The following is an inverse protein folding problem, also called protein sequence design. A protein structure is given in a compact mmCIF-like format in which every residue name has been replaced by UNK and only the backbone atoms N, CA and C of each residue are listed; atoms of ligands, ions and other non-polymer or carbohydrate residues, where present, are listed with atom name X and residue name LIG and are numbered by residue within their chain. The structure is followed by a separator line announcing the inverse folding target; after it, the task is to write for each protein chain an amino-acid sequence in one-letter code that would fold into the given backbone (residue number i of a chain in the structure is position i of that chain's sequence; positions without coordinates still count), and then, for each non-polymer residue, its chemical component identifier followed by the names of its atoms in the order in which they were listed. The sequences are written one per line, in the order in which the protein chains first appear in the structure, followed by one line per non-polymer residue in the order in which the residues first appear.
data_IF_022537370701
#
_entry.id   IF_022537370701
#
_cell.length_a   1.000
_cell.length_b   1.000
_cell.length_c   1.000
_cell.angle_alpha   90.00
_cell.angle_beta   90.00
_cell.angle_gamma   90.00
#
_symmetry.space_group_name_H-M   'P 1'
#
loop_
_entity.id
_entity.type
_entity.pdbx_description
1 polymer ?
#
# COMPACT_ATOMS: atom_id res chain seq x y z
N UNK A 1 13.97 23.02 -20.72
CA UNK A 1 12.24 23.28 -20.13
C UNK A 1 11.82 21.95 -21.50
N UNK A 2 11.99 22.24 -23.11
CA UNK A 2 11.43 21.39 -24.09
C UNK A 2 11.01 20.04 -23.96
N UNK A 3 11.95 19.38 -23.14
CA UNK A 3 11.84 17.81 -23.19
C UNK A 3 10.80 17.44 -22.18
N UNK A 4 10.69 18.04 -20.83
CA UNK A 4 9.93 17.93 -19.95
C UNK A 4 8.67 18.58 -20.14
N UNK A 5 8.06 19.36 -21.05
CA UNK A 5 6.92 20.05 -21.53
C UNK A 5 6.41 20.98 -20.40
N UNK A 6 7.47 21.63 -19.28
CA UNK A 6 7.19 22.39 -18.58
C UNK A 6 6.34 23.73 -19.05
N UNK A 7 5.51 24.51 -17.87
CA UNK A 7 4.39 25.51 -18.54
C UNK A 7 4.75 26.37 -17.10
N UNK A 8 4.99 27.44 -17.69
CA UNK A 8 4.75 28.75 -16.17
C UNK A 8 3.62 29.35 -16.39
N UNK A 9 3.15 29.95 -15.57
CA UNK A 9 1.95 30.99 -15.21
C UNK A 9 1.68 31.95 -16.62
N UNK A 10 0.52 31.98 -16.87
CA UNK A 10 0.14 32.63 -17.61
C UNK A 10 0.71 34.48 -17.13
N UNK A 11 0.99 34.79 -18.45
CA UNK A 11 1.41 36.37 -17.73
C UNK A 11 0.32 37.67 -17.24
N UNK A 12 -1.09 37.26 -17.46
CA UNK A 12 -1.77 38.31 -16.72
C UNK A 12 -1.81 37.49 -15.48
N UNK A 13 -1.30 36.40 -14.92
CA UNK A 13 -1.14 35.95 -13.66
C UNK A 13 -0.45 36.26 -12.88
N UNK A 14 0.94 36.64 -13.99
CA UNK A 14 2.70 37.21 -13.01
C UNK A 14 2.22 38.94 -13.06
N UNK A 15 1.26 39.40 -14.23
CA UNK A 15 1.23 40.97 -13.98
C UNK A 15 0.53 41.31 -12.79
N UNK A 16 -0.77 40.09 -12.12
CA UNK A 16 -1.80 40.11 -11.06
C UNK A 16 -1.13 40.60 -9.68
N UNK A 17 0.13 39.50 -9.59
CA UNK A 17 0.83 39.14 -8.62
C UNK A 17 1.55 40.30 -8.67
N UNK A 18 2.15 41.15 -9.89
CA UNK A 18 2.74 42.69 -9.12
C UNK A 18 1.91 43.53 -8.97
N UNK A 19 0.64 43.66 -9.21
CA UNK A 19 -0.42 44.61 -9.14
C UNK A 19 -1.44 44.51 -7.91
N UNK A 20 -1.07 43.25 -7.34
CA UNK A 20 -2.10 43.21 -5.85
C UNK A 20 -0.76 43.62 -4.71
N UNK A 21 -1.49 44.12 -3.64
CA UNK A 21 -0.89 44.36 -2.68
C UNK A 21 -0.46 43.42 -1.69
N UNK A 22 -0.41 41.96 -1.82
CA UNK A 22 -0.54 40.67 -1.20
C UNK A 22 0.12 39.68 -2.73
N UNK A 23 1.08 38.68 -2.04
CA UNK A 23 1.48 38.10 -3.02
C UNK A 23 0.62 36.42 -2.35
N UNK A 24 0.25 36.26 -1.19
CA UNK A 24 -0.37 34.72 -0.56
C UNK A 24 -0.98 35.46 0.42
N UNK A 25 -1.93 34.35 1.27
CA UNK A 25 -2.76 34.64 2.43
C UNK A 25 -2.57 32.77 2.77
N UNK A 26 -2.00 33.22 4.53
CA UNK A 26 -2.09 31.70 4.91
C UNK A 26 -3.05 31.96 6.67
N UNK A 27 -3.60 30.82 7.01
CA UNK A 27 -3.97 30.58 8.09
C UNK A 27 -3.57 30.37 9.13
N UNK A 28 -3.47 30.28 10.66
CA UNK A 28 -3.44 30.40 11.44
C UNK A 28 -1.72 29.45 11.47
N UNK A 29 -0.65 30.67 11.47
CA UNK A 29 0.92 30.85 11.15
C UNK A 29 1.09 29.88 12.14
N UNK A 30 0.76 30.00 13.26
CA UNK A 30 1.02 29.28 14.49
C UNK A 30 0.63 28.16 15.27
N UNK A 31 0.03 27.68 14.54
CA UNK A 31 -0.31 26.50 14.35
C UNK A 31 -1.91 26.22 15.80
N UNK A 32 -2.32 26.91 15.91
CA UNK A 32 -3.13 26.69 17.40
C UNK A 32 -4.28 26.17 17.63
N UNK A 33 -4.76 25.94 16.16
CA UNK A 33 -6.22 25.11 15.91
C UNK A 33 -5.78 23.52 15.30
N UNK A 34 -6.35 23.03 16.15
CA UNK A 34 -6.75 21.14 15.66
C UNK A 34 -7.34 21.56 15.09
N UNK A 35 -7.72 22.02 13.58
CA UNK A 35 -8.42 22.11 12.67
C UNK A 35 -7.90 22.00 10.79
N UNK A 36 -8.91 21.79 10.50
CA UNK A 36 -8.74 22.12 8.31
C UNK A 36 -8.78 23.38 8.28
N UNK A 37 -7.98 24.38 7.49
CA UNK A 37 -8.62 25.58 7.33
C UNK A 37 -8.16 25.54 5.79
N UNK A 38 -9.28 25.75 4.96
CA UNK A 38 -9.29 25.91 3.52
C UNK A 38 -9.53 27.27 2.90
N UNK A 39 -8.42 27.98 2.64
CA UNK A 39 -8.04 29.44 2.15
C UNK A 39 -8.75 29.39 0.51
N UNK A 40 -9.56 30.29 0.43
CA UNK A 40 -10.13 30.92 -0.91
C UNK A 40 -9.00 31.63 -1.69
N UNK A 41 -7.92 31.31 -2.18
CA UNK A 41 -6.85 32.52 -3.09
C UNK A 41 -6.76 31.70 -4.68
N UNK A 42 -6.73 32.86 -5.44
CA UNK A 42 -5.96 32.24 -6.89
C UNK A 42 -4.87 31.32 -6.91
N UNK A 43 -4.94 30.64 -7.57
CA UNK A 43 -3.90 29.63 -7.91
C UNK A 43 -2.75 29.55 -7.76
N UNK A 44 -2.46 30.72 -8.66
CA UNK A 44 -1.11 31.39 -9.07
C UNK A 44 -0.41 31.94 -8.03
N UNK A 45 -1.09 32.33 -6.32
CA UNK A 45 -0.77 32.48 -5.38
C UNK A 45 -0.70 31.42 -4.64
N UNK A 46 -1.16 30.30 -4.76
CA UNK A 46 -0.82 28.83 -4.54
C UNK A 46 0.99 28.67 -4.80
N UNK A 47 1.36 28.92 -6.20
CA UNK A 47 2.61 28.81 -6.90
C UNK A 47 3.61 29.61 -6.04
N UNK A 48 3.48 30.74 -6.23
CA UNK A 48 3.63 31.91 -5.11
C UNK A 48 4.16 31.23 -3.79
N UNK A 49 3.15 31.13 -2.66
CA UNK A 49 3.23 30.37 -1.56
C UNK A 49 4.35 29.10 -1.35
N UNK A 50 4.23 28.37 -2.53
CA UNK A 50 5.04 26.93 -2.74
C UNK A 50 6.65 27.49 -2.90
N UNK A 51 6.85 28.67 -3.85
CA UNK A 51 8.38 28.89 -4.16
C UNK A 51 8.87 30.10 -3.31
N UNK A 52 8.36 30.73 -2.29
CA UNK A 52 8.78 32.12 -1.77
C UNK A 52 8.18 32.22 -0.60
N UNK A 53 7.42 31.55 0.50
CA UNK A 53 7.60 30.54 1.39
C UNK A 53 8.91 29.96 1.83
N UNK A 54 9.21 30.23 3.64
CA UNK A 54 10.26 29.53 3.67
C UNK A 54 9.66 28.69 4.61
N UNK A 55 8.40 28.68 5.56
CA UNK A 55 7.91 28.14 5.99
C UNK A 55 7.44 26.56 5.63
N UNK A 56 8.01 25.60 6.19
CA UNK A 56 7.24 24.23 5.38
C UNK A 56 6.15 23.70 5.43
N UNK A 57 5.51 24.16 6.45
CA UNK A 57 4.03 24.05 6.45
C UNK A 57 3.15 24.42 5.64
N UNK A 58 3.59 26.12 5.20
CA UNK A 58 3.15 26.44 4.03
C UNK A 58 2.98 26.20 2.82
N UNK A 59 4.47 25.42 2.96
CA UNK A 59 4.65 24.88 1.33
C UNK A 59 4.04 23.59 1.18
N UNK A 60 3.82 22.72 2.54
CA UNK A 60 3.36 21.52 2.40
C UNK A 60 1.67 22.05 1.71
N UNK A 61 1.11 22.99 2.31
CA UNK A 61 -0.18 23.47 2.24
C UNK A 61 -0.60 23.59 0.73
N UNK A 62 0.29 24.51 0.16
CA UNK A 62 0.55 24.52 -1.23
C UNK A 62 0.18 23.08 -2.26
N UNK A 63 1.25 22.34 -1.76
CA UNK A 63 1.58 21.09 -2.25
C UNK A 63 0.16 20.26 -2.59
N UNK A 64 -0.45 20.55 -1.29
CA UNK A 64 -1.59 19.46 -0.92
C UNK A 64 -2.96 20.09 -1.58
N UNK A 65 -2.96 21.46 -1.77
CA UNK A 65 -3.93 22.52 -2.47
C UNK A 65 -3.64 21.69 -4.25
N UNK A 66 -2.68 21.43 -4.58
CA UNK A 66 -2.26 21.32 -6.00
C UNK A 66 -2.66 19.71 -6.36
N UNK A 67 -2.39 19.14 -5.42
CA UNK A 67 -2.78 17.53 -5.05
C UNK A 67 -4.26 17.07 -5.48
N UNK A 68 -4.91 18.03 -4.39
CA UNK A 68 -6.46 17.86 -4.35
C UNK A 68 -7.40 18.45 -5.45
N UNK A 69 -6.73 19.37 -6.52
CA UNK A 69 -7.65 19.73 -7.12
C UNK A 69 -7.91 18.51 -8.34
N UNK A 70 -9.39 18.34 -8.30
CA UNK A 70 -10.24 18.04 -9.47
C UNK A 70 -9.59 18.04 -10.31
N UNK A 71 -9.30 18.90 -11.44
CA UNK A 71 -8.89 18.96 -12.74
C UNK A 71 -7.81 19.66 -12.50
N UNK A 72 -6.36 19.15 -12.72
CA UNK A 72 -4.99 19.51 -12.96
C UNK A 72 -5.18 19.95 -14.36
N UNK A 73 -3.27 20.52 -14.27
CA UNK A 73 -3.04 20.98 -15.20
C UNK A 73 -1.65 20.89 -15.70
N UNK A 74 -0.99 21.16 -16.64
CA UNK A 74 0.72 21.47 -16.72
C UNK A 74 1.29 21.86 -16.27
N UNK A 75 1.17 23.74 -16.07
CA UNK A 75 1.15 24.62 -14.74
C UNK A 75 1.67 23.94 -13.74
N UNK A 76 0.46 23.08 -12.80
CA UNK A 76 0.39 22.98 -11.39
C UNK A 76 1.24 21.43 -11.55
N UNK A 77 1.28 20.87 -12.31
CA UNK A 77 2.58 19.83 -12.59
C UNK A 77 3.65 20.54 -12.44
N UNK A 78 3.89 21.27 -13.48
CA UNK A 78 5.18 21.97 -13.74
C UNK A 78 5.68 22.53 -12.28
N UNK A 79 5.07 23.24 -11.48
CA UNK A 79 5.06 23.64 -9.88
C UNK A 79 6.30 22.57 -9.04
N UNK A 80 4.87 21.52 -9.33
CA UNK A 80 5.31 20.32 -8.17
C UNK A 80 6.86 19.65 -8.80
N UNK A 81 6.81 19.72 -10.19
CA UNK A 81 7.89 18.80 -10.49
C UNK A 81 9.36 19.41 -10.24
N UNK A 82 9.16 21.20 -9.97
CA UNK A 82 9.85 22.33 -9.56
C UNK A 82 10.74 21.87 -8.07
N UNK A 83 9.68 21.76 -7.49
CA UNK A 83 9.82 21.80 -5.80
C UNK A 83 10.48 20.33 -5.72
N UNK A 84 9.71 19.12 -6.29
CA UNK A 84 10.41 17.48 -6.11
C UNK A 84 11.88 17.47 -6.54
N UNK A 85 12.51 18.14 -7.21
CA UNK A 85 13.40 18.30 -8.21
C UNK A 85 14.27 18.99 -7.08
N UNK A 86 14.48 20.26 -6.80
CA UNK A 86 15.01 21.16 -6.63
C UNK A 86 15.50 20.67 -4.84
N UNK A 87 17.07 20.73 -5.03
CA UNK A 87 17.56 20.24 -3.31
C UNK A 87 17.54 20.81 -2.78
N UNK A 88 17.35 22.18 -2.80
CA UNK A 88 16.89 23.38 -1.17
C UNK A 88 15.82 23.17 -0.85
N UNK A 89 14.80 22.63 -1.06
CA UNK A 89 13.90 22.52 -0.52
C UNK A 89 14.10 20.99 0.27
N UNK A 90 12.80 21.22 1.65
CA UNK A 90 13.22 19.79 2.53
C UNK A 90 12.46 18.39 2.23
N UNK A 91 13.30 17.49 2.34
CA UNK A 91 12.92 16.49 1.65
C UNK A 91 11.47 15.87 2.09
N UNK A 92 11.20 16.63 2.80
CA UNK A 92 9.61 16.02 3.77
C UNK A 92 8.31 16.83 2.33
N UNK A 93 8.81 17.78 2.13
CA UNK A 93 8.31 18.87 0.63
C UNK A 93 7.75 18.32 -0.52
N UNK A 94 9.44 17.84 -0.79
CA UNK A 94 10.00 16.70 -2.41
C UNK A 94 9.23 16.04 -2.16
N UNK A 95 9.09 14.78 -1.24
CA UNK A 95 8.07 13.88 -1.01
C UNK A 95 6.36 13.97 -0.81
N UNK A 96 6.52 15.34 -0.54
CA UNK A 96 4.65 15.30 -0.43
C UNK A 96 4.44 15.88 -2.03
N UNK A 97 5.23 17.02 -2.59
CA UNK A 97 5.41 17.19 -3.93
C UNK A 97 5.46 15.72 -5.21
N UNK A 98 6.24 15.08 -4.75
CA UNK A 98 6.06 13.76 -5.89
C UNK A 98 4.69 13.15 -5.44
N UNK A 99 4.11 12.66 -4.32
CA UNK A 99 2.74 12.58 -3.59
C UNK A 99 1.72 13.66 -4.12
N UNK A 100 1.20 14.45 -4.78
CA UNK A 100 0.73 15.55 -5.01
C UNK A 100 0.73 15.14 -6.63
N UNK A 101 1.70 14.75 -7.63
CA UNK A 101 2.45 14.58 -8.60
C UNK A 101 1.00 13.05 -9.02
N UNK A 102 1.39 12.21 -7.81
CA UNK A 102 0.73 11.25 -8.32
C UNK A 102 -0.80 11.14 -7.95
N UNK A 103 -0.89 11.70 -6.59
CA UNK A 103 -2.74 12.07 -6.57
C UNK A 103 -3.71 12.92 -7.72
N UNK A 104 -2.70 13.61 -8.35
CA UNK A 104 -2.94 14.56 -9.74
C UNK A 104 -3.07 13.27 -10.99
N UNK A 105 -2.30 12.17 -11.00
CA UNK A 105 -2.46 10.91 -11.52
C UNK A 105 -4.02 9.68 -12.21
N UNK A 106 -4.78 10.58 -12.70
CA UNK A 106 -5.84 9.77 -12.59
C UNK A 106 -6.58 9.51 -14.35
N UNK A 107 -7.47 8.76 -14.64
CA UNK A 107 -7.73 8.73 -15.69
C UNK A 107 -8.62 9.75 -16.49
N UNK A 108 -9.23 10.68 -15.20
CA UNK A 108 -9.87 11.97 -15.36
C UNK A 108 -8.65 12.87 -16.11
N UNK A 109 -7.67 13.12 -15.32
CA UNK A 109 -6.33 13.87 -15.83
C UNK A 109 -5.37 13.24 -16.82
N UNK A 110 -6.00 12.26 -17.52
CA UNK A 110 -5.30 11.37 -18.50
C UNK A 110 -3.75 11.26 -17.77
N UNK A 111 -3.66 10.85 -16.78
CA UNK A 111 -2.25 10.23 -16.19
C UNK A 111 -1.36 11.56 -15.88
N UNK A 112 -1.75 12.93 -16.33
CA UNK A 112 -0.43 13.75 -17.12
C UNK A 112 1.08 13.75 -15.70
N UNK A 113 -0.01 13.45 -14.76
CA UNK A 113 1.23 13.20 -13.06
C UNK A 113 2.38 12.16 -13.15
N UNK A 114 1.77 11.46 -13.84
CA UNK A 114 2.79 10.32 -14.00
C UNK A 114 4.01 10.48 -14.83
N UNK A 115 4.14 11.04 -15.86
CA UNK A 115 4.75 11.12 -16.79
C UNK A 115 6.25 12.03 -16.17
N UNK A 116 5.21 13.22 -15.37
CA UNK A 116 6.16 13.74 -14.50
C UNK A 116 7.25 12.92 -13.54
N UNK A 117 6.51 11.85 -12.73
CA UNK A 117 6.58 11.72 -11.80
C UNK A 117 7.85 10.57 -12.79
N UNK A 118 7.51 9.65 -13.16
CA UNK A 118 8.40 8.92 -13.83
C UNK A 118 9.70 9.47 -14.30
N UNK A 119 9.67 11.12 -15.34
CA UNK A 119 10.81 11.18 -15.70
C UNK A 119 11.71 11.67 -14.53
N UNK A 120 10.82 12.27 -13.18
CA UNK A 120 11.67 13.04 -11.91
C UNK A 120 12.48 11.72 -11.62
N UNK A 121 11.79 10.68 -11.44
CA UNK A 121 12.81 9.02 -10.65
C UNK A 121 13.55 9.15 -11.90
N UNK A 122 13.39 8.82 -13.06
CA UNK A 122 14.32 8.49 -14.29
C UNK A 122 15.53 9.11 -13.78
N UNK A 123 15.58 10.43 -14.18
CA UNK A 123 16.38 11.87 -14.08
C UNK A 123 17.25 11.56 -12.63
N UNK A 124 16.32 11.16 -11.51
CA UNK A 124 17.24 11.14 -10.43
C UNK A 124 18.29 9.56 -9.92
N UNK A 125 17.43 8.70 -10.43
CA UNK A 125 17.56 7.06 -9.96
C UNK A 125 18.33 6.33 -11.04
N UNK A 126 17.50 6.72 -12.49
CA UNK A 126 18.18 5.64 -13.11
C UNK A 126 18.97 6.38 -13.97
N UNK A 127 19.36 5.26 -14.82
CA UNK A 127 21.14 5.48 -15.94
C UNK A 127 20.16 6.28 -17.18
N UNK A 128 20.86 7.01 -17.82
CA UNK A 128 20.09 8.06 -18.68
C UNK A 128 19.48 7.68 -20.16
N UNK A 129 18.15 8.26 -20.24
CA UNK A 129 17.75 7.41 -21.69
C UNK A 129 17.03 5.85 -21.04
N UNK A 130 17.37 5.38 -19.81
CA UNK A 130 16.60 4.13 -19.16
C UNK A 130 15.89 4.28 -17.88
N UNK A 131 15.42 3.02 -17.86
CA UNK A 131 14.86 2.71 -16.25
C UNK A 131 15.34 1.53 -15.66
N UNK A 132 16.66 1.48 -15.86
CA UNK A 132 17.82 0.54 -15.34
C UNK A 132 18.06 1.50 -14.03
N UNK A 133 18.12 1.06 -13.00
CA UNK A 133 18.46 1.56 -11.94
C UNK A 133 20.01 2.00 -11.22
N UNK A 134 20.36 3.15 -11.11
CA UNK A 134 22.11 3.73 -10.81
C UNK A 134 22.30 2.62 -9.68
N UNK A 135 23.72 2.28 -9.41
CA UNK A 135 23.91 2.04 -8.08
C UNK A 135 23.29 2.63 -6.80
N UNK A 136 22.93 2.28 -5.69
CA UNK A 136 22.35 3.01 -4.65
C UNK A 136 23.99 3.53 -3.92
N UNK A 137 23.05 4.99 -3.42
CA UNK A 137 24.40 5.80 -2.86
C UNK A 137 23.36 6.65 -1.53
N UNK A 138 23.33 6.21 -0.37
CA UNK A 138 22.77 6.29 0.71
C UNK A 138 23.77 7.34 1.64
N UNK A 139 24.71 7.97 0.94
CA UNK A 139 25.20 9.27 1.38
C UNK A 139 24.19 10.48 2.23
N UNK A 140 23.58 10.82 1.39
CA UNK A 140 22.66 11.95 1.17
C UNK A 140 21.23 10.82 1.46
N UNK A 141 21.02 11.87 2.68
CA UNK A 141 20.01 11.26 3.77
C UNK A 141 18.74 11.53 3.15
N UNK A 142 18.60 13.04 2.86
CA UNK A 142 17.70 13.65 2.08
C UNK A 142 17.39 12.99 0.58
N UNK A 143 18.10 12.36 0.33
CA UNK A 143 18.11 11.44 -0.96
C UNK A 143 17.53 10.42 -1.06
N UNK A 144 17.84 9.33 0.35
CA UNK A 144 17.69 8.39 0.11
C UNK A 144 16.37 8.34 0.65
N UNK A 145 15.64 9.39 1.27
CA UNK A 145 14.28 9.63 1.99
C UNK A 145 13.36 9.71 0.56
N UNK A 146 13.66 10.43 0.20
CA UNK A 146 12.73 10.59 -1.23
C UNK A 146 13.36 9.13 -2.17
N UNK A 147 14.10 8.48 -2.53
CA UNK A 147 14.00 7.92 -2.93
C UNK A 147 12.99 6.07 -2.43
N UNK A 148 13.68 6.42 -1.17
CA UNK A 148 12.62 5.24 -0.71
C UNK A 148 11.26 5.44 -0.61
N UNK A 149 10.69 6.66 -0.94
CA UNK A 149 9.50 7.31 -0.96
C UNK A 149 9.06 6.72 -2.03
N UNK A 150 9.58 6.70 -3.59
CA UNK A 150 9.23 7.10 -4.83
C UNK A 150 8.13 5.32 -5.16
N UNK A 151 8.95 3.89 -4.29
CA UNK A 151 7.97 2.22 -4.65
C UNK A 151 6.73 3.03 -4.02
N UNK A 152 6.71 3.91 -3.31
CA UNK A 152 5.21 3.61 -2.31
C UNK A 152 4.04 4.66 -3.06
N UNK A 153 4.72 6.00 -3.09
CA UNK A 153 4.07 7.10 -4.41
C UNK A 153 3.73 6.70 -5.62
N UNK A 154 4.29 5.46 -6.44
CA UNK A 154 4.20 5.24 -7.94
C UNK A 154 2.82 3.92 -7.66
N UNK A 155 2.81 2.91 -6.37
CA UNK A 155 2.12 1.90 -6.44
C UNK A 155 1.04 2.36 -6.19
N UNK A 156 0.89 4.01 -5.48
CA UNK A 156 -0.65 4.53 -5.39
C UNK A 156 -1.29 4.72 -6.57
N UNK A 157 -0.45 5.38 -7.57
CA UNK A 157 -1.16 5.54 -8.91
C UNK A 157 -2.23 4.50 -9.68
N UNK A 158 -3.27 4.44 -9.51
CA UNK A 158 -4.61 3.50 -10.28
C UNK A 158 -5.37 4.43 -10.55
N UNK A 159 -5.81 3.24 -12.26
CA UNK A 159 -6.75 3.53 -12.60
C UNK A 159 -8.53 3.45 -12.01
N UNK A 160 -9.81 3.87 -12.53
CA UNK A 160 -10.78 3.27 -12.09
C UNK A 160 -10.96 2.15 -11.72
N UNK A 161 -10.33 1.61 -12.61
CA UNK A 161 -10.78 -0.41 -12.10
C UNK A 161 -9.80 -0.31 -10.97
N UNK A 162 -8.93 0.13 -10.00
CA UNK A 162 -8.11 0.04 -9.01
C UNK A 162 -6.87 -0.55 -9.36
N UNK A 163 -6.46 -1.06 -10.37
CA UNK A 163 -5.49 -1.47 -10.56
C UNK A 163 -4.12 0.02 -10.99
N UNK A 164 -3.05 -0.37 -10.74
CA UNK A 164 -2.01 0.03 -11.25
C UNK A 164 -1.59 -0.27 -12.48
N UNK A 165 -0.89 0.89 -13.13
CA UNK A 165 -0.56 1.10 -14.79
C UNK A 165 0.86 0.11 -14.77
N UNK A 166 0.50 -0.99 -15.25
CA UNK A 166 1.87 -1.81 -15.88
C UNK A 166 2.94 -1.33 -16.50
N UNK A 167 3.68 0.09 -16.59
CA UNK A 167 4.45 0.90 -16.52
C UNK A 167 5.11 0.45 -15.52
N UNK A 168 4.09 1.12 -14.37
CA UNK A 168 4.64 0.82 -12.88
C UNK A 168 5.46 0.23 -12.27
N UNK A 169 4.33 -1.30 -12.47
CA UNK A 169 4.60 -2.82 -12.44
C UNK A 169 5.39 -3.24 -12.74
N UNK A 170 6.22 -3.01 -14.03
CA UNK A 170 6.92 -3.74 -14.87
C UNK A 170 8.47 -2.43 -14.32
N UNK A 171 8.48 -1.55 -14.06
CA UNK A 171 9.67 -0.53 -12.78
C UNK A 171 10.00 -0.96 -11.84
N UNK A 172 8.73 -0.95 -11.11
CA UNK A 172 8.73 -1.80 -9.69
C UNK A 172 9.16 -2.93 -9.59
N UNK A 173 8.99 -3.89 -10.81
CA UNK A 173 9.69 -5.22 -10.82
C UNK A 173 11.30 -5.45 -10.97
N UNK A 174 11.55 -4.38 -12.05
CA UNK A 174 12.63 -4.58 -12.72
C UNK A 174 13.81 -3.79 -11.08
N UNK A 175 13.45 -2.60 -10.81
CA UNK A 175 14.10 -2.05 -9.33
C UNK A 175 14.39 -3.26 -8.50
N UNK A 176 13.54 -4.55 -8.15
CA UNK A 176 13.90 -5.46 -7.25
C UNK A 176 14.74 -6.34 -7.67
N UNK A 177 14.61 -6.41 -9.32
CA UNK A 177 15.31 -7.11 -10.33
C UNK A 177 17.41 -6.77 -10.35
N UNK A 178 17.27 -5.75 -10.23
CA UNK A 178 18.47 -4.53 -10.79
C UNK A 178 19.10 -3.93 -9.63
N UNK A 179 18.33 -3.89 -8.07
CA UNK A 179 18.82 -3.26 -6.89
C UNK A 179 20.38 -3.48 -6.93
N UNK A 180 21.10 -2.88 -7.28
CA UNK A 180 22.44 -3.29 -6.74
C UNK A 180 22.78 -2.16 -5.56
N UNK A 181 23.88 -2.72 -4.88
CA UNK A 181 24.08 -2.26 -3.36
C UNK A 181 25.91 -2.53 -3.22
N UNK A 182 26.63 -2.34 -4.15
CA UNK A 182 28.31 -2.78 -4.29
C UNK A 182 28.75 -1.54 -4.20
N UNK A 183 28.13 -0.72 -4.39
CA UNK A 183 29.18 0.84 -4.34
C UNK A 183 28.33 1.40 -2.99
N UNK A 184 27.74 1.21 -2.34
CA UNK A 184 26.75 1.95 -1.51
C UNK A 184 27.86 1.29 0.19
N UNK A 185 28.45 2.37 0.69
CA UNK A 185 28.72 2.44 2.23
C UNK A 185 27.61 1.89 3.30
N UNK A 186 26.46 1.95 3.17
CA UNK A 186 25.29 1.57 3.76
C UNK A 186 24.37 0.07 3.42
N UNK A 187 23.85 -0.70 4.19
CA UNK A 187 23.03 -1.50 4.01
C UNK A 187 21.49 -0.70 3.41
N UNK A 188 20.72 -1.83 2.03
CA UNK A 188 19.96 -1.69 1.68
C UNK A 188 18.51 -2.29 1.96
N UNK A 189 18.62 -2.90 3.36
CA UNK A 189 17.51 -3.92 4.00
C UNK A 189 16.27 -3.33 3.31
N UNK A 190 16.13 -2.17 4.39
CA UNK A 190 14.84 -1.50 4.67
C UNK A 190 14.26 -1.11 3.20
N UNK A 191 15.31 -0.51 2.38
CA UNK A 191 14.94 0.27 0.53
C UNK A 191 14.29 -1.12 0.25
N UNK A 192 15.07 -2.53 0.08
CA UNK A 192 14.70 -3.33 -0.94
C UNK A 192 13.34 -4.14 -0.13
N UNK A 193 13.43 -3.96 1.57
CA UNK A 193 11.84 -4.45 1.52
C UNK A 193 10.88 -3.68 1.38
N UNK A 194 11.06 -1.75 1.22
CA UNK A 194 10.04 -1.02 0.81
C UNK A 194 9.61 -1.20 -0.61
N UNK A 195 10.59 -1.77 -1.17
CA UNK A 195 10.40 -2.04 -2.87
C UNK A 195 9.64 -3.01 -3.30
N UNK A 196 9.75 -4.16 -2.38
CA UNK A 196 9.33 -5.55 -1.97
C UNK A 196 7.42 -5.26 -1.78
N UNK A 197 7.11 -4.35 -0.63
CA UNK A 197 5.46 -4.03 -0.44
C UNK A 197 5.52 -3.40 -1.32
N UNK A 198 6.03 -2.34 -2.04
CA UNK A 198 5.23 -1.51 -3.10
C UNK A 198 4.72 -2.54 -4.60
N UNK A 199 5.77 -2.99 -5.10
CA UNK A 199 5.64 -4.09 -6.18
C UNK A 199 4.40 -5.25 -5.27
N UNK A 200 4.08 -5.43 -4.36
CA UNK A 200 3.13 -6.67 -3.96
C UNK A 200 2.06 -5.57 -3.75
N UNK A 201 1.89 -4.52 -3.80
CA UNK A 201 0.60 -3.57 -3.54
C UNK A 201 0.56 -3.74 -4.73
N UNK A 202 1.08 -3.35 -5.69
CA UNK A 202 0.82 -2.94 -7.24
C UNK A 202 0.53 -4.53 -8.18
N UNK A 203 0.54 -5.18 -7.78
CA UNK A 203 0.28 -6.72 -8.17
C UNK A 203 -1.00 -7.16 -7.65
N UNK A 204 -1.54 -6.63 -6.22
CA UNK A 204 -2.56 -7.09 -5.34
C UNK A 204 -3.45 -5.75 -5.88
N UNK A 205 -3.42 -4.89 -6.12
CA UNK A 205 -4.08 -3.58 -6.24
C UNK A 205 -5.04 -4.15 -7.78
N UNK A 206 -6.73 -3.96 -7.22
CA UNK A 206 -7.73 -3.99 -8.56
C UNK A 206 -7.82 -5.51 -8.75
N UNK A 207 -7.48 -6.55 -8.15
CA UNK A 207 -7.66 -7.68 -7.75
C UNK A 207 -8.92 -8.25 -7.59
N UNK A 208 -9.79 -9.40 -8.32
CA UNK A 208 -10.94 -9.18 -8.32
C UNK A 208 -11.19 -11.01 -8.48
N UNK A 209 -11.65 -11.48 -7.51
CA UNK A 209 -11.73 -13.13 -7.08
C UNK A 209 -13.03 -13.48 -8.06
N UNK A 210 -13.93 -12.22 -8.50
CA UNK A 210 -15.28 -12.48 -9.15
C UNK A 210 -15.10 -12.78 -10.68
N UNK A 211 -13.68 -12.02 -11.24
CA UNK A 211 -13.25 -11.67 -12.50
C UNK A 211 -12.50 -12.36 -12.94
N UNK A 212 -11.76 -13.85 -13.26
CA UNK A 212 -10.32 -14.22 -13.20
C UNK A 212 -9.78 -14.00 -14.12
N UNK A 213 -10.47 -13.73 -15.21
CA UNK A 213 -9.81 -13.09 -16.42
C UNK A 213 -9.19 -12.24 -16.22
N UNK A 214 -9.68 -10.82 -15.44
CA UNK A 214 -9.04 -9.63 -15.38
C UNK A 214 -7.21 -9.75 -14.72
N UNK A 215 -7.28 -10.65 -13.83
CA UNK A 215 -6.18 -10.61 -13.31
C UNK A 215 -5.02 -11.26 -13.81
N UNK A 216 -3.81 -10.16 -13.76
CA UNK A 216 -2.51 -10.78 -14.61
C UNK A 216 -1.91 -11.52 -12.96
N UNK A 217 -2.39 -12.98 -13.66
CA UNK A 217 -1.80 -14.35 -12.76
C UNK A 217 -0.39 -14.31 -13.69
N UNK A 218 0.24 -13.80 -14.30
CA UNK A 218 1.58 -14.45 -15.12
C UNK A 218 2.40 -13.26 -14.52
N UNK A 219 2.23 -11.84 -14.45
CA UNK A 219 2.77 -11.18 -13.47
C UNK A 219 2.79 -11.20 -12.35
N UNK A 220 1.96 -11.98 -11.34
CA UNK A 220 2.02 -12.47 -10.33
C UNK A 220 3.10 -13.45 -9.70
N UNK A 221 2.95 -14.20 -10.90
CA UNK A 221 3.89 -15.25 -11.21
C UNK A 221 5.37 -14.91 -11.06
N UNK A 222 5.18 -13.81 -11.53
CA UNK A 222 7.02 -12.97 -11.80
C UNK A 222 7.06 -12.88 -10.38
N UNK A 223 6.33 -11.96 -9.37
CA UNK A 223 6.43 -11.41 -8.44
C UNK A 223 6.83 -12.49 -7.47
N UNK A 224 5.99 -13.23 -7.72
CA UNK A 224 6.22 -14.40 -6.42
C UNK A 224 7.80 -15.33 -6.60
N UNK A 225 8.05 -15.15 -7.97
CA UNK A 225 9.52 -15.73 -8.39
C UNK A 225 10.20 -14.75 -7.94
N UNK A 226 10.61 -13.50 -7.17
CA UNK A 226 11.25 -12.73 -6.88
C UNK A 226 10.95 -12.39 -5.53
N UNK A 227 9.63 -12.74 -5.16
CA UNK A 227 10.50 -12.91 -3.45
C UNK A 227 10.58 -14.17 -2.85
N UNK A 228 10.57 -15.37 -3.47
CA UNK A 228 11.32 -16.53 -3.56
C UNK A 228 12.98 -16.60 -3.68
N UNK A 229 13.59 -15.73 -4.65
CA UNK A 229 14.77 -15.68 -4.59
C UNK A 229 15.41 -14.54 -3.54
N UNK A 230 14.86 -13.51 -3.31
CA UNK A 230 14.96 -12.67 -1.54
C UNK A 230 15.20 -13.44 -0.43
N UNK A 231 13.93 -14.26 -0.39
CA UNK A 231 14.00 -15.23 0.83
C UNK A 231 14.99 -16.07 0.76
N UNK A 232 15.57 -16.28 -0.29
CA UNK A 232 16.52 -17.69 -0.14
C UNK A 232 18.21 -17.04 0.11
N UNK A 233 18.20 -15.61 -0.66
CA UNK A 233 19.12 -14.79 -0.45
C UNK A 233 19.62 -14.58 1.27
N UNK A 234 18.15 -13.23 1.63
CA UNK A 234 18.35 -13.44 3.29
C UNK A 234 18.42 -14.72 4.07
N UNK A 235 18.37 -15.69 3.78
CA UNK A 235 18.44 -17.15 4.38
C UNK A 235 20.39 -17.37 4.52
N UNK A 236 20.71 -16.96 3.34
CA UNK A 236 22.49 -17.33 2.99
C UNK A 236 22.82 -16.37 3.82
N UNK A 237 22.30 -15.22 3.52
CA UNK A 237 23.13 -13.73 4.16
C UNK A 237 22.12 -13.15 4.57
N UNK A 238 22.39 -13.20 6.18
CA UNK A 238 21.07 -12.73 6.72
C UNK A 238 21.10 -11.04 7.21
N UNK A 239 19.96 -10.20 6.28
CA UNK A 239 19.43 -9.08 6.38
C UNK A 239 19.85 -8.78 7.75
N UNK A 240 19.96 -7.17 8.63
CA UNK A 240 19.23 -6.74 9.63
C UNK A 240 17.97 -7.64 10.51
N UNK A 241 18.03 -8.03 11.71
CA UNK A 241 17.07 -8.84 12.03
C UNK A 241 16.32 -9.54 11.17
N UNK A 242 17.04 -9.91 9.74
CA UNK A 242 15.77 -10.73 9.00
C UNK A 242 14.81 -9.66 8.23
N UNK A 243 14.83 -8.45 8.07
CA UNK A 243 13.67 -7.85 7.76
C UNK A 243 13.24 -8.15 6.12
N UNK A 244 14.44 -8.58 5.32
CA UNK A 244 14.19 -8.74 3.62
C UNK A 244 13.04 -10.23 4.17
N UNK A 245 13.46 -11.40 4.35
CA UNK A 245 12.81 -12.65 5.04
C UNK A 245 11.14 -12.56 5.19
N UNK A 246 11.31 -11.75 6.37
CA UNK A 246 10.44 -11.34 7.22
C UNK A 246 9.32 -10.96 6.21
N UNK A 247 9.64 -9.61 5.67
CA UNK A 247 8.72 -8.71 4.89
C UNK A 247 8.16 -9.28 3.30
N UNK A 248 9.06 -10.40 2.48
CA UNK A 248 8.90 -11.69 1.96
C UNK A 248 7.51 -12.78 2.34
N UNK A 249 7.81 -12.88 3.73
CA UNK A 249 6.64 -13.79 3.92
C UNK A 249 5.14 -13.02 4.25
N UNK A 250 5.25 -11.76 4.83
CA UNK A 250 4.28 -10.75 4.59
C UNK A 250 3.38 -10.43 3.56
N UNK A 251 4.37 -10.24 2.87
CA UNK A 251 4.07 -9.86 1.17
C UNK A 251 3.18 -11.25 0.39
N UNK A 252 4.09 -12.51 0.50
CA UNK A 252 3.30 -13.45 0.17
C UNK A 252 2.29 -14.17 0.95
N UNK A 253 2.09 -13.95 2.70
CA UNK A 253 0.41 -14.09 2.93
C UNK A 253 -0.60 -12.98 2.21
N UNK A 254 0.15 -12.00 1.73
CA UNK A 254 -0.93 -10.70 1.50
C UNK A 254 -1.54 -11.28 -0.11
N UNK A 255 -0.33 -11.71 -1.02
CA UNK A 255 -0.67 -12.24 -2.24
C UNK A 255 -1.85 -13.46 -1.76
N UNK A 256 -1.66 -14.28 -1.01
CA UNK A 256 -2.17 -15.35 -1.08
C UNK A 256 -3.94 -15.05 -0.35
N UNK A 257 -4.00 -14.23 0.26
CA UNK A 257 -5.03 -13.83 1.17
C UNK A 257 -6.20 -12.96 -0.50
N UNK A 258 -5.45 -12.56 -1.12
CA UNK A 258 -6.28 -11.79 -2.21
C UNK A 258 -6.63 -13.12 -3.06
N UNK A 259 -6.04 -14.45 -2.98
CA UNK A 259 -6.11 -15.25 -3.99
C UNK A 259 -4.71 -15.45 -5.50
N UNK A 260 -3.88 -14.50 -5.25
CA UNK A 260 -2.97 -13.93 -6.52
C UNK A 260 -1.96 -15.32 -6.24
N UNK A 261 -1.63 -16.01 -5.11
CA UNK A 261 -0.71 -17.01 -5.10
C UNK A 261 -1.14 -17.93 -4.17
N UNK A 262 -1.53 -19.04 -4.24
CA UNK A 262 -1.27 -20.42 -3.62
C UNK A 262 -0.46 -20.51 -2.71
N UNK A 263 -0.97 -20.53 -1.48
CA UNK A 263 0.21 -20.61 -0.41
C UNK A 263 -0.52 -22.35 0.60
N UNK A 264 0.47 -22.58 0.82
CA UNK A 264 -0.26 -24.32 1.53
C UNK A 264 0.10 -24.22 2.71
N UNK A 265 -0.46 -24.56 3.95
CA UNK A 265 -0.58 -24.83 5.36
C UNK A 265 1.12 -25.26 5.53
N UNK A 266 1.10 -26.14 4.82
CA UNK A 266 2.78 -27.28 4.97
C UNK A 266 3.68 -26.03 4.46
N UNK A 267 3.91 -25.17 3.65
CA UNK A 267 4.83 -24.03 3.86
C UNK A 267 5.02 -23.12 4.95
N UNK A 268 3.75 -22.90 5.50
CA UNK A 268 3.85 -22.01 6.66
C UNK A 268 3.98 -22.54 7.80
N UNK A 269 3.41 -23.86 8.47
CA UNK A 269 3.65 -24.74 9.33
C UNK A 269 5.27 -24.79 9.33
N UNK A 270 6.19 -24.53 8.06
CA UNK A 270 7.11 -25.22 8.45
C UNK A 270 8.15 -24.21 8.51
N UNK A 271 7.72 -22.58 8.73
CA UNK A 271 8.07 -21.50 9.05
C UNK A 271 8.42 -20.93 10.65
N UNK A 272 7.23 -21.77 10.73
CA UNK A 272 6.35 -21.74 12.37
C UNK A 272 7.81 -22.34 13.32
N UNK A 273 8.60 -23.74 12.76
CA UNK A 273 10.18 -24.16 13.47
C UNK A 273 11.00 -22.64 14.48
N UNK A 274 11.02 -23.68 15.24
CA UNK A 274 12.54 -22.80 15.92
C UNK A 274 13.37 -22.17 15.55
N UNK A 275 13.91 -23.01 14.22
CA UNK A 275 15.25 -22.34 13.52
C UNK A 275 14.73 -21.38 12.78
N UNK A 276 13.76 -20.98 12.73
CA UNK A 276 13.14 -19.47 11.97
C UNK A 276 13.54 -18.24 12.70
N UNK A 277 13.70 -16.89 12.64
CA UNK A 277 13.66 -15.82 13.37
C UNK A 277 12.45 -15.63 14.18
N UNK A 278 12.38 -14.79 14.67
CA UNK A 278 11.31 -15.04 15.91
C UNK A 278 10.23 -13.91 15.21
N UNK A 279 10.02 -13.21 14.53
CA UNK A 279 9.45 -12.40 13.42
C UNK A 279 8.96 -13.01 12.29
N UNK A 280 9.43 -14.29 12.02
CA UNK A 280 9.37 -14.93 10.91
C UNK A 280 8.66 -15.89 10.98
N UNK A 281 8.43 -16.11 12.64
CA UNK A 281 7.03 -17.47 12.92
C UNK A 281 6.28 -16.55 13.34
N UNK A 282 6.11 -15.78 13.81
CA UNK A 282 4.98 -14.77 14.33
C UNK A 282 4.09 -14.54 12.88
N UNK A 283 4.66 -14.50 12.08
CA UNK A 283 4.35 -13.95 10.42
C UNK A 283 3.62 -15.21 9.55
N UNK A 284 4.64 -16.17 10.02
CA UNK A 284 3.73 -17.66 9.82
C UNK A 284 2.76 -17.99 10.28
N UNK A 285 2.68 -17.82 11.79
CA UNK A 285 1.46 -17.70 12.42
C UNK A 285 0.37 -16.97 12.19
N UNK A 286 0.24 -15.51 11.81
CA UNK A 286 -0.36 -15.18 11.36
C UNK A 286 -1.09 -14.86 9.94
N UNK A 287 -0.38 -15.66 8.97
CA UNK A 287 -0.77 -16.54 8.08
C UNK A 287 -1.52 -17.55 7.73
N UNK A 288 -1.27 -18.77 8.63
CA UNK A 288 -1.96 -19.82 9.19
C UNK A 288 -3.26 -19.39 9.45
N UNK A 289 -3.24 -18.23 10.52
CA UNK A 289 -4.63 -18.05 10.73
C UNK A 289 -5.64 -17.13 10.18
N UNK A 290 -5.41 -16.51 9.42
CA UNK A 290 -5.77 -15.42 7.92
C UNK A 290 -6.23 -16.51 6.91
N UNK A 291 -5.00 -17.29 6.64
CA UNK A 291 -5.75 -18.25 5.71
C UNK A 291 -6.82 -19.71 5.86
N UNK A 292 -7.43 -19.57 7.32
CA UNK A 292 -8.55 -20.42 7.56
C UNK A 292 -8.09 -21.29 8.27
N UNK A 293 -6.92 -21.10 9.23
CA UNK A 293 -6.24 -21.81 10.27
C UNK A 293 -7.25 -21.90 11.20
N UNK A 294 -7.86 -20.69 11.51
CA UNK A 294 -8.93 -19.97 12.58
C UNK A 294 -10.37 -21.43 12.79
N UNK A 295 -10.50 -22.18 11.65
CA UNK A 295 -11.71 -22.79 11.92
C UNK A 295 -11.08 -24.09 12.26
N UNK A 296 -9.64 -24.16 12.31
CA UNK A 296 -8.95 -25.68 12.05
C UNK A 296 -8.98 -25.96 13.65
N UNK A 297 -9.14 -27.27 14.45
CA UNK A 297 -8.88 -27.47 15.57
C UNK A 297 -7.77 -27.75 15.91
N UNK A 298 -7.01 -28.30 15.17
CA UNK A 298 -5.35 -29.14 15.43
C UNK A 298 -4.47 -27.97 15.08
N UNK A 299 -4.86 -27.33 14.33
CA UNK A 299 -4.03 -25.96 13.66
C UNK A 299 -4.03 -24.81 15.08
N UNK A 300 -5.21 -24.54 16.09
CA UNK A 300 -5.59 -23.87 17.10
C UNK A 300 -5.07 -24.35 18.29
N UNK A 301 -5.36 -25.91 18.44
CA UNK A 301 -4.15 -26.61 19.72
C UNK A 301 -2.96 -26.35 19.44
N UNK A 302 -1.74 -26.31 18.32
CA UNK A 302 -0.70 -26.03 18.04
C UNK A 302 -0.60 -25.32 17.96
N UNK A 303 -1.12 -24.02 17.83
CA UNK A 303 -0.56 -22.38 18.25
C UNK A 303 -0.71 -22.39 19.72
N UNK A 304 -1.68 -22.95 20.49
CA UNK A 304 -2.16 -22.61 22.10
C UNK A 304 -0.67 -23.46 22.47
N UNK A 305 -0.71 -24.26 22.21
CA UNK A 305 0.70 -25.29 22.71
C UNK A 305 2.08 -24.45 22.56
N UNK A 306 2.44 -24.03 21.25
CA UNK A 306 3.51 -23.21 21.26
C UNK A 306 3.21 -21.84 22.00
N UNK A 307 2.37 -21.10 22.34
CA UNK A 307 2.26 -20.19 23.26
C UNK A 307 2.25 -20.40 24.87
N UNK A 308 1.82 -21.96 25.03
CA UNK A 308 1.81 -22.16 26.68
C UNK A 308 3.52 -22.48 26.95
N UNK A 309 4.32 -23.78 25.91
CA UNK A 309 5.48 -24.23 26.11
C UNK A 309 6.75 -22.77 26.18
N UNK A 310 6.48 -21.64 25.04
CA UNK A 310 7.22 -20.63 25.45
C UNK A 310 7.35 -19.22 26.14
N UNK A 311 7.20 -19.91 27.56
CA UNK A 311 6.67 -19.51 28.63
C UNK A 311 8.47 -18.02 29.34
N UNK A 312 9.46 -19.14 28.13
CA UNK A 312 10.64 -18.57 28.85
C UNK A 312 11.02 -17.05 27.99
N UNK A 313 10.15 -16.76 26.70
CA UNK A 313 10.18 -16.01 25.99
C UNK A 313 8.64 -14.61 25.78
N UNK A 314 9.00 -14.58 27.00
CA UNK A 314 7.53 -13.12 26.90
C UNK A 314 7.17 -12.42 25.91
N UNK A 315 8.28 -12.00 25.25
CA UNK A 315 8.03 -10.99 23.99
C UNK A 315 7.65 -11.89 22.64
N UNK A 316 7.59 -13.32 22.70
CA UNK A 316 7.60 -13.68 21.38
C UNK A 316 5.85 -14.55 21.30
N UNK A 317 5.33 -14.63 23.00
CA UNK A 317 4.31 -14.82 22.98
C UNK A 317 3.82 -13.47 23.40
N UNK A 318 3.75 -12.36 23.89
CA UNK A 318 3.20 -11.11 23.45
C UNK A 318 2.25 -11.04 21.75
N UNK A 319 3.56 -11.25 21.28
CA UNK A 319 3.75 -11.19 19.61
C UNK A 319 2.61 -11.93 19.13
N UNK A 320 2.30 -13.56 19.49
CA UNK A 320 1.97 -14.42 18.79
C UNK A 320 0.50 -14.08 19.26
N UNK A 321 0.36 -13.52 20.26
CA UNK A 321 -0.96 -13.14 20.96
C UNK A 321 -1.85 -11.90 20.17
N UNK A 322 -0.81 -10.80 20.03
CA UNK A 322 -1.39 -10.04 19.50
C UNK A 322 -1.47 -10.18 17.74
N UNK A 323 -0.79 -11.03 16.99
CA UNK A 323 -0.88 -12.07 15.75
C UNK A 323 -2.10 -12.66 15.89
N UNK A 324 -2.57 -13.42 16.84
CA UNK A 324 -4.20 -13.82 16.82
C UNK A 324 -5.27 -12.65 16.88
N UNK A 325 -5.18 -11.46 17.53
CA UNK A 325 -5.78 -10.80 17.78
C UNK A 325 -5.78 -9.80 15.95
N UNK A 326 -4.91 -9.92 16.01
CA UNK A 326 -5.14 -9.34 14.38
C UNK A 326 -5.54 -10.16 12.97
N UNK A 327 -5.10 -11.50 13.50
CA UNK A 327 -6.30 -12.39 12.51
C UNK A 327 -7.50 -12.66 12.73
N UNK A 328 -7.86 -12.39 14.04
CA UNK A 328 -9.27 -12.51 14.04
C UNK A 328 -9.97 -10.98 13.81
N UNK A 329 -9.58 -9.74 14.19
CA UNK A 329 -10.35 -8.85 13.54
C UNK A 329 -10.10 -8.73 11.87
N UNK A 330 -8.91 -9.32 11.61
CA UNK A 330 -8.52 -9.03 9.83
C UNK A 330 -9.94 -10.34 9.50
N UNK A 331 -9.88 -11.65 9.44
CA UNK A 331 -11.17 -12.24 9.14
C UNK A 331 -12.39 -11.68 9.90
N UNK A 332 -13.15 -11.47 10.61
CA UNK A 332 -14.16 -10.53 11.08
C UNK A 332 -14.07 -9.23 10.13
N UNK A 333 -13.83 -9.08 9.70
CA UNK A 333 -13.75 -7.43 8.80
C UNK A 333 -14.05 -7.85 7.20
N UNK A 334 -12.80 -8.89 7.16
CA UNK A 334 -12.63 -9.10 5.43
C UNK A 334 -13.00 -10.73 4.62
N UNK A 335 -13.59 -11.09 5.84
CA UNK A 335 -13.96 -12.66 5.34
C UNK A 335 -12.86 -13.80 5.22
N UNK A 336 -12.47 -14.64 6.38
CA UNK A 336 -11.82 -15.73 6.30
C UNK A 336 -11.63 -16.45 4.51
N UNK A 337 -10.83 -16.32 4.12
CA UNK A 337 -10.13 -16.94 2.76
C UNK A 337 -10.34 -18.42 3.08
N UNK A 338 -11.35 -18.69 3.43
CA UNK A 338 -11.81 -20.55 3.93
C UNK A 338 -11.18 -21.41 2.66
N UNK A 339 -9.61 -21.90 2.91
CA UNK A 339 -9.08 -22.57 1.77
C UNK A 339 -9.05 -24.33 2.07
N UNK A 340 -9.53 -24.57 3.05
CA UNK A 340 -10.87 -25.92 4.23
C UNK A 340 -11.75 -25.34 3.92
N UNK A 341 -12.80 -26.24 2.73
CA UNK A 341 -14.00 -26.94 2.54
C UNK A 341 -13.70 -27.94 4.11
N UNK A 342 -14.28 -27.29 4.91
CA UNK A 342 -14.77 -28.35 6.37
C UNK A 342 -15.78 -28.76 6.34
N UNK A 343 -16.19 -30.00 5.54
CA UNK A 343 -18.04 -29.87 5.25
C UNK A 343 -18.56 -30.59 7.08
N UNK A 344 -17.70 -30.26 7.83
CA UNK A 344 -18.19 -30.34 9.55
C UNK A 344 -18.84 -28.98 9.63
N UNK A 345 -18.67 -27.30 9.13
CA UNK A 345 -19.27 -26.46 9.14
C UNK A 345 -20.87 -26.43 8.04
N UNK A 346 -20.90 -26.98 7.71
CA UNK A 346 -22.05 -27.52 6.69
C UNK A 346 -23.37 -27.62 7.81
N UNK A 347 -23.23 -27.16 8.90
CA UNK A 347 -24.42 -27.00 9.55
C UNK A 347 -25.92 -26.23 8.73
N UNK A 348 -26.63 -26.61 8.95
CA UNK A 348 -27.68 -26.49 8.33
C UNK A 348 -28.24 -25.63 9.84
N UNK A 349 -28.27 -23.98 9.88
CA UNK A 349 -28.62 -23.19 10.95
C UNK A 349 -29.87 -23.13 10.87
N UNK A 350 -30.96 -23.79 11.36
CA UNK A 350 -32.38 -23.14 11.35
C UNK A 350 -32.72 -21.78 11.90
N UNK A 351 -33.10 -21.14 10.79
CA UNK A 351 -33.07 -20.05 10.67
C UNK A 351 -34.69 -19.38 11.31
N UNK A 352 -34.59 -19.66 12.57
CA UNK A 352 -36.08 -19.42 13.24
C UNK A 352 -35.82 -18.03 14.43
N UNK A 353 -35.54 -17.16 13.69
CA UNK A 353 -35.31 -15.42 13.92
C UNK A 353 -36.00 -14.68 13.14
N UNK A 354 -37.09 -14.36 14.11
CA UNK A 354 -38.49 -13.62 13.78
C UNK A 354 -37.52 -12.03 13.88
N UNK A 355 -37.04 -11.53 12.37
CA UNK A 355 -36.34 -10.30 12.25
C UNK A 355 -37.42 -9.59 11.68
N UNK A 356 -38.03 -8.57 12.72
CA UNK A 356 -38.58 -7.29 11.97
C UNK A 356 -37.45 -6.36 11.62
N UNK A 357 -38.10 -6.19 10.78
CA UNK A 357 -37.29 -4.65 9.88
C UNK A 357 -37.51 -4.49 8.21
N UNK A 358 -38.64 -4.15 8.02
CA UNK A 358 -39.31 -3.84 6.43
C UNK A 358 -37.63 -3.44 5.72
N UNK A 359 -37.86 -4.12 5.05
CA UNK A 359 -36.86 -3.94 3.42
C UNK A 359 -37.35 -5.43 2.56
N UNK A 360 -38.58 -5.07 1.61
CA UNK A 360 -38.64 -5.93 0.68
C UNK A 360 -37.38 -6.47 -0.19
N UNK A 361 -36.99 -7.58 0.34
CA UNK A 361 -36.02 -8.34 -0.89
C UNK A 361 -37.18 -9.29 -1.71
N UNK A 362 -37.09 -9.23 -2.76
CA UNK A 362 -37.58 -9.31 -3.92
C UNK A 362 -37.11 -11.42 -4.07
N UNK A 363 -38.26 -12.06 -3.96
CA UNK A 363 -37.52 -13.76 -4.09
C UNK A 363 -37.83 -14.26 -5.08
N UNK A 364 -36.73 -14.38 -5.77
CA UNK A 364 -37.13 -15.21 -6.74
C UNK A 364 -35.84 -16.73 -7.04
N UNK A 365 -37.08 -17.85 -7.06
CA UNK A 365 -36.60 -19.09 -6.66
C UNK A 365 -35.74 -19.61 -7.60
N UNK A 366 -34.56 -19.31 -8.02
CA UNK A 366 -33.72 -20.39 -8.04
C UNK A 366 -32.08 -20.71 -8.01
N UNK A 367 -31.31 -21.25 -7.50
CA UNK A 367 -30.11 -21.63 -7.07
C UNK A 367 -28.90 -21.05 -7.22
N UNK A 368 -29.13 -19.88 -6.94
CA UNK A 368 -28.28 -18.72 -6.56
C UNK A 368 -28.17 -17.93 -4.95
N UNK A 369 -28.31 -19.39 -3.58
CA UNK A 369 -28.11 -19.41 -2.20
C UNK A 369 -26.74 -19.23 -2.46
N UNK A 370 -25.51 -19.33 -2.94
CA UNK A 370 -24.29 -19.08 -2.20
C UNK A 370 -23.71 -17.29 -2.39
N UNK A 371 -24.23 -17.39 -3.75
CA UNK A 371 -24.37 -15.53 -4.35
C UNK A 371 -24.95 -14.24 -3.17
N UNK A 372 -26.47 -14.90 -2.95
CA UNK A 372 -27.04 -14.40 -2.26
C UNK A 372 -26.69 -14.60 -0.16
N UNK A 373 -26.01 -14.97 -0.61
CA UNK A 373 -25.19 -15.27 1.15
C UNK A 373 -24.30 -14.57 1.43
N UNK A 374 -23.20 -14.62 0.23
CA UNK A 374 -22.16 -13.85 0.21
C UNK A 374 -22.44 -12.39 0.10
N UNK A 375 -23.37 -11.88 -0.51
CA UNK A 375 -23.74 -10.82 -0.03
C UNK A 375 -24.43 -10.21 0.75
N UNK A 376 -25.18 -11.27 1.16
CA UNK A 376 -25.99 -10.39 2.85
C UNK A 376 -24.55 -10.74 3.78
N UNK A 377 -23.65 -11.42 3.48
CA UNK A 377 -22.32 -11.35 4.76
C UNK A 377 -21.83 -10.32 4.42
N UNK A 378 -21.46 -9.83 3.29
CA UNK A 378 -20.77 -8.51 2.82
C UNK A 378 -21.40 -7.31 3.52
N UNK A 379 -22.72 -7.10 3.33
CA UNK A 379 -23.84 -6.18 3.90
C UNK A 379 -23.63 -6.46 5.50
N UNK A 380 -23.36 -7.62 6.14
CA UNK A 380 -23.35 -7.38 7.65
C UNK A 380 -22.21 -7.36 8.14
N UNK A 381 -21.10 -7.11 7.29
CA UNK A 381 -19.73 -6.84 7.52
C UNK A 381 -19.35 -5.28 7.79
N UNK A 382 -20.32 -4.86 7.12
CA UNK A 382 -20.24 -3.33 6.75
C UNK A 382 -20.11 -2.82 8.26
N UNK A 383 -20.99 -3.27 9.22
CA UNK A 383 -20.69 -2.84 10.73
C UNK A 383 -19.95 -3.20 11.52
N UNK A 384 -19.27 -2.70 12.80
CA UNK A 384 -18.31 -3.85 13.37
C UNK A 384 -19.21 -4.85 14.18
N UNK A 385 -20.46 -4.05 14.14
CA UNK A 385 -21.44 -5.43 15.32
C UNK A 385 -21.91 -6.47 14.99
N UNK A 386 -21.95 -6.39 13.30
CA UNK A 386 -22.86 -7.03 11.89
C UNK A 386 -21.02 -8.34 11.73
N UNK A 387 -20.06 -7.90 11.78
CA UNK A 387 -18.67 -8.19 11.49
C UNK A 387 -18.54 -9.54 12.89
N UNK A 388 -18.37 -9.31 14.00
CA UNK A 388 -18.66 -9.69 15.04
C UNK A 388 -19.59 -10.96 14.99
N UNK A 389 -20.85 -10.85 14.85
CA UNK A 389 -21.95 -12.07 14.96
C UNK A 389 -21.89 -12.57 13.76
N UNK A 390 -21.54 -12.51 12.74
CA UNK A 390 -21.07 -13.36 11.73
C UNK A 390 -19.97 -14.02 12.11
N UNK A 391 -19.10 -13.43 12.13
CA UNK A 391 -17.60 -14.20 13.09
C UNK A 391 -18.07 -15.40 13.94
N UNK A 392 -18.78 -14.72 14.62
CA UNK A 392 -19.17 -16.07 16.00
C UNK A 392 -20.09 -17.09 15.39
N UNK A 393 -21.08 -17.01 14.40
CA UNK A 393 -22.13 -17.72 13.81
C UNK A 393 -21.00 -18.84 13.34
N UNK A 394 -19.97 -18.48 12.54
CA UNK A 394 -19.01 -19.06 11.71
C UNK A 394 -17.94 -20.11 12.17
N UNK A 395 -17.50 -19.86 13.44
CA UNK A 395 -16.90 -20.50 14.49
C UNK A 395 -16.98 -21.36 15.74
N UNK A 396 -18.60 -21.15 16.18
CA UNK A 396 -19.42 -21.97 17.21
C UNK A 396 -20.74 -22.15 15.67
#
# INVERSE_FOLDING_TARGET
MQEWNLRDWDKRDEESLSSEPFEWIRGDVDFEWIARIDIKQPDFMFGSQLVYDRDIEAQLEAVRYFGELEKTNTTYCTALTRTLMDDRYFYGVRIAAAQALADCSNEANNFIGLEYLLKAFGELYCFDDSFIPKSNDFSDFRGFMLQSAFPRILCGVKDNDGKVPKRIQNLLLNLVKFNDNSMNAFVDSLYVSELVVSLVTSTVSGWRNDIEEYNDTEFAGKVSSELFRLQKLDRWIPSYQNIIEVTCIQQNIRMALVGARKLSFEELLYMTLDKYPMEARVEAFRGILELGGLKNKSILQYFLKVCLLNFERPLYRSKLIEALVKSVSSVATYGGVSTLDDPEFHTKVDTNVKSSSNRIIIDDGSQDNSAMKSKRDDMARASIKGAIEDFAKRLF
#
